data_IF_106770758154
#
_entry.id   IF_106770758154
#
_cell.length_a   1.000
_cell.length_b   1.000
_cell.length_c   1.000
_cell.angle_alpha   90.00
_cell.angle_beta   90.00
_cell.angle_gamma   90.00
#
_symmetry.space_group_name_H-M   'P 1'
#
loop_
_entity.id
_entity.type
_entity.pdbx_description
1 polymer ?
#
# COMPACT_ATOMS: atom_id res chain seq x y z
N UNK A 1 -20.90 22.62 29.93
CA UNK A 1 -19.78 23.64 28.90
C UNK A 1 -19.99 23.04 27.61
N UNK A 2 -20.89 24.41 26.83
CA UNK A 2 -20.80 24.63 25.75
C UNK A 2 -19.37 24.56 24.85
N UNK A 3 -18.63 23.62 24.65
CA UNK A 3 -17.27 23.23 23.88
C UNK A 3 -17.56 23.75 22.57
N UNK A 4 -17.87 24.97 22.22
CA UNK A 4 -18.41 25.12 20.98
C UNK A 4 -16.97 24.67 19.95
N UNK A 5 -16.42 23.31 19.45
CA UNK A 5 -15.38 22.63 18.72
C UNK A 5 -15.74 22.44 17.70
N UNK A 6 -15.07 22.40 16.30
CA UNK A 6 -15.30 22.45 14.73
C UNK A 6 -14.36 21.63 14.42
N UNK A 7 -14.56 20.45 14.02
CA UNK A 7 -13.77 19.09 13.02
C UNK A 7 -13.66 19.65 12.14
N UNK A 8 -12.39 19.73 11.42
CA UNK A 8 -12.10 20.25 10.05
C UNK A 8 -11.53 19.47 8.86
N UNK A 9 -11.40 18.82 8.19
CA UNK A 9 -10.63 18.26 7.16
C UNK A 9 -10.23 19.37 6.41
N UNK A 10 -8.98 19.71 6.06
CA UNK A 10 -8.04 20.30 4.97
C UNK A 10 -7.61 19.26 4.26
N UNK A 11 -7.72 18.65 2.48
CA UNK A 11 -7.23 19.18 1.46
C UNK A 11 -6.11 19.66 0.29
N UNK A 12 -5.13 19.35 0.66
CA UNK A 12 -3.96 19.99 -0.48
C UNK A 12 -3.49 19.32 -1.03
N UNK A 13 -3.60 20.02 -2.35
CA UNK A 13 -3.08 19.66 -3.37
C UNK A 13 -2.20 20.67 -4.18
N UNK A 14 -0.91 19.65 -5.01
CA UNK A 14 -0.47 20.86 -5.79
C UNK A 14 1.40 20.35 -6.30
N UNK A 15 2.02 20.97 -6.39
CA UNK A 15 3.20 20.68 -6.73
C UNK A 15 4.06 20.44 -5.34
N UNK A 16 4.75 19.16 -5.16
CA UNK A 16 5.39 18.60 -3.74
C UNK A 16 6.70 19.67 -3.76
N UNK A 17 7.19 20.39 -2.61
CA UNK A 17 8.65 20.89 -2.50
C UNK A 17 8.08 20.83 -0.64
N UNK A 18 9.95 21.50 -0.39
CA UNK A 18 10.20 21.26 1.03
C UNK A 18 9.47 22.38 1.50
N UNK A 19 8.83 22.37 2.82
CA UNK A 19 9.07 22.96 3.58
C UNK A 19 7.00 23.57 3.55
N UNK A 20 6.10 22.66 2.35
CA UNK A 20 5.17 23.23 2.03
C UNK A 20 4.22 23.02 3.69
N UNK A 21 4.19 21.52 4.03
CA UNK A 21 3.88 20.84 5.36
C UNK A 21 4.08 21.64 6.57
N UNK A 22 5.44 22.00 6.68
CA UNK A 22 5.34 23.42 7.45
C UNK A 22 4.83 24.31 7.18
N UNK A 23 5.13 24.94 6.27
CA UNK A 23 4.00 26.37 6.28
C UNK A 23 2.61 26.56 6.87
N UNK A 24 1.93 24.94 6.18
CA UNK A 24 0.54 24.96 6.72
C UNK A 24 0.34 24.81 8.44
N UNK A 25 1.13 24.11 8.81
CA UNK A 25 0.96 23.49 10.18
C UNK A 25 1.59 24.57 10.92
N UNK A 26 2.26 25.78 10.51
CA UNK A 26 2.89 26.80 11.44
C UNK A 26 1.46 27.54 11.61
N UNK A 27 0.51 27.59 10.48
CA UNK A 27 -0.55 28.29 10.70
C UNK A 27 -1.10 28.03 11.75
N UNK A 28 -1.77 26.59 11.44
CA UNK A 28 -2.50 25.81 12.53
C UNK A 28 -1.96 25.88 13.74
N UNK A 29 -0.52 25.85 14.34
CA UNK A 29 0.10 26.44 15.66
C UNK A 29 -0.30 27.84 16.25
N UNK A 30 -0.74 28.87 15.97
CA UNK A 30 -0.90 29.83 16.16
C UNK A 30 -2.16 30.06 16.74
N UNK A 31 -2.70 28.69 16.97
CA UNK A 31 -4.18 28.47 17.24
C UNK A 31 -4.54 27.43 17.90
N UNK A 32 -4.93 27.16 18.90
CA UNK A 32 -5.29 26.23 19.80
C UNK A 32 -5.71 24.96 19.28
N UNK A 33 -5.33 24.50 18.12
CA UNK A 33 -5.25 23.26 17.42
C UNK A 33 -5.16 22.21 17.72
N UNK A 34 -5.95 20.85 17.66
CA UNK A 34 -5.16 19.56 17.94
C UNK A 34 -5.77 18.85 16.57
N UNK A 35 -4.78 18.48 16.21
CA UNK A 35 -4.48 17.67 14.81
C UNK A 35 -4.88 16.13 15.58
N UNK A 36 -6.03 15.51 14.74
CA UNK A 36 -6.73 14.01 14.71
C UNK A 36 -5.73 13.10 13.85
N UNK A 37 -5.90 13.74 12.81
CA UNK A 37 -5.30 12.71 12.00
C UNK A 37 -4.33 13.57 10.46
N UNK A 38 -3.69 13.35 10.14
CA UNK A 38 -2.73 13.79 8.96
C UNK A 38 -2.18 12.57 7.96
N UNK A 39 -1.64 12.75 6.97
CA UNK A 39 -1.59 11.98 5.76
C UNK A 39 -1.13 12.52 4.56
N UNK A 40 -0.43 12.21 4.18
CA UNK A 40 0.29 12.84 2.70
C UNK A 40 0.76 11.50 2.25
N UNK A 41 0.31 11.70 0.99
CA UNK A 41 1.36 10.80 -0.29
C UNK A 41 1.57 11.89 -1.60
N UNK A 42 2.73 11.37 -2.67
CA UNK A 42 3.38 12.03 -3.58
C UNK A 42 3.22 11.07 -4.85
N UNK A 43 2.71 11.53 -5.66
CA UNK A 43 2.72 10.72 -7.43
C UNK A 43 3.21 11.79 -8.21
N UNK A 44 4.39 10.98 -8.66
CA UNK A 44 5.27 12.25 -9.70
C UNK A 44 5.69 13.22 -8.73
N UNK A 45 5.36 14.64 -9.34
CA UNK A 45 5.79 15.72 -8.68
C UNK A 45 4.66 16.10 -7.88
N UNK A 46 3.45 15.78 -7.77
CA UNK A 46 2.50 16.18 -7.13
C UNK A 46 2.04 15.43 -5.40
N UNK A 47 1.81 16.23 -4.53
CA UNK A 47 1.90 16.43 -3.60
C UNK A 47 -0.22 16.30 -3.30
N UNK A 48 -0.17 15.40 -1.98
CA UNK A 48 -1.19 15.45 -1.25
C UNK A 48 -1.67 15.17 0.08
N UNK A 49 -1.78 16.31 0.51
CA UNK A 49 -1.91 16.40 1.99
C UNK A 49 -3.22 16.21 2.61
N UNK A 50 -3.59 15.26 3.68
CA UNK A 50 -4.84 15.99 4.51
C UNK A 50 -4.52 16.10 5.63
N UNK A 51 -5.20 16.88 5.88
CA UNK A 51 -4.52 17.07 8.05
C UNK A 51 -6.54 17.03 8.81
N UNK A 52 -6.62 16.15 9.47
CA UNK A 52 -8.03 16.16 10.24
C UNK A 52 -8.07 16.74 11.33
N UNK A 53 -8.33 18.32 12.06
CA UNK A 53 -7.76 18.70 13.20
C UNK A 53 -9.23 19.48 13.88
N UNK A 54 -9.51 19.17 15.03
CA UNK A 54 -10.38 20.18 15.68
C UNK A 54 -9.74 21.44 16.30
N UNK A 55 -10.42 22.47 15.93
CA UNK A 55 -10.19 23.87 16.57
C UNK A 55 -11.84 24.76 17.39
N UNK A 56 -11.14 25.96 17.86
CA UNK A 56 -12.29 26.80 18.58
C UNK A 56 -13.32 27.22 17.32
N UNK A 57 -14.43 27.47 17.12
CA UNK A 57 -15.42 27.43 16.53
C UNK A 57 -15.03 29.20 16.11
N UNK A 58 -14.93 30.05 17.01
CA UNK A 58 -14.43 31.38 17.13
C UNK A 58 -12.96 31.34 15.70
N UNK A 59 -12.23 30.38 16.22
CA UNK A 59 -10.89 30.56 15.45
C UNK A 59 -11.12 30.08 14.34
N UNK A 60 -11.85 28.99 13.55
CA UNK A 60 -11.78 28.31 12.72
C UNK A 60 -12.04 29.07 11.22
N UNK A 61 -12.79 30.27 11.27
CA UNK A 61 -12.91 31.22 10.01
C UNK A 61 -11.56 31.95 10.02
N UNK A 62 -10.56 32.61 11.34
CA UNK A 62 -9.43 32.95 10.57
C UNK A 62 -7.87 32.07 10.35
N UNK A 63 -8.73 30.72 10.99
CA UNK A 63 -7.43 29.94 10.48
C UNK A 63 -7.67 29.32 8.65
N UNK A 64 -9.15 29.39 8.36
CA UNK A 64 -9.53 29.18 7.39
C UNK A 64 -8.77 29.94 5.94
N UNK A 65 -8.73 31.23 6.43
CA UNK A 65 -8.66 32.56 5.62
C UNK A 65 -7.08 32.66 5.76
N UNK A 66 -6.71 32.34 7.08
CA UNK A 66 -4.91 32.53 6.75
C UNK A 66 -4.44 31.18 5.93
N UNK A 67 -5.16 30.40 6.26
CA UNK A 67 -4.53 28.63 5.17
C UNK A 67 -5.04 29.04 3.26
N UNK A 68 -6.06 29.85 3.30
CA UNK A 68 -6.45 30.71 1.98
C UNK A 68 -5.84 31.16 1.39
N UNK A 69 -4.82 32.36 1.75
CA UNK A 69 -3.93 33.29 1.44
C UNK A 69 -2.82 32.12 1.26
N UNK A 70 -2.22 31.73 1.84
CA UNK A 70 -0.72 31.05 2.37
C UNK A 70 -1.04 29.86 1.23
N UNK A 71 -1.82 29.32 0.66
CA UNK A 71 -2.04 28.22 -0.17
C UNK A 71 -1.92 29.12 -1.41
N UNK A 72 -2.50 30.27 -2.15
CA UNK A 72 -2.74 31.21 -3.02
C UNK A 72 -1.10 31.26 -3.51
N UNK A 73 -0.19 31.63 -1.95
CA UNK A 73 0.72 32.27 -2.16
C UNK A 73 1.70 31.35 -2.82
N UNK A 74 1.52 29.97 -2.13
CA UNK A 74 1.84 29.02 -2.43
C UNK A 74 1.85 28.39 -4.16
N UNK A 75 1.19 28.49 -4.48
CA UNK A 75 0.28 28.19 -5.62
C UNK A 75 -0.25 26.88 -5.78
N UNK A 76 -0.64 26.22 -4.50
CA UNK A 76 -1.52 25.28 -4.25
C UNK A 76 -2.99 25.08 -3.89
N UNK A 77 -3.35 24.27 -3.90
CA UNK A 77 -5.11 24.09 -4.06
C UNK A 77 -5.32 23.37 -2.52
N UNK A 78 -6.27 24.29 -2.29
CA UNK A 78 -6.77 23.95 -0.48
C UNK A 78 -8.52 23.87 -0.76
N UNK A 79 -8.59 22.54 0.20
CA UNK A 79 -10.44 22.41 0.58
C UNK A 79 -10.32 21.98 1.52
N UNK A 80 -11.77 22.52 2.31
CA UNK A 80 -12.12 22.65 3.40
C UNK A 80 -13.43 21.80 3.72
N UNK A 81 -13.14 20.63 4.35
CA UNK A 81 -14.45 19.72 4.58
C UNK A 81 -14.82 20.16 5.59
N UNK A 82 -16.18 20.37 6.65
CA UNK A 82 -17.10 20.13 7.52
C UNK A 82 -16.88 18.75 8.24
N UNK A 83 -16.63 18.45 9.25
CA UNK A 83 -16.81 16.84 9.88
C UNK A 83 -17.81 16.96 10.73
N UNK A 84 -18.75 16.22 10.73
CA UNK A 84 -19.44 16.09 12.37
C UNK A 84 -18.59 15.57 13.00
N UNK A 85 -19.40 14.98 14.70
CA UNK A 85 -18.91 14.48 15.59
C UNK A 85 -19.21 13.31 15.25
N UNK A 86 -20.45 12.78 14.75
CA UNK A 86 -21.09 11.31 14.18
C UNK A 86 -20.29 10.80 13.26
N UNK A 87 -19.71 11.08 12.64
CA UNK A 87 -19.02 11.21 11.72
C UNK A 87 -17.56 10.51 11.71
N UNK A 88 -16.80 11.47 12.80
CA UNK A 88 -15.89 11.31 13.52
C UNK A 88 -15.79 9.88 14.04
N UNK A 89 -16.48 9.85 15.03
CA UNK A 89 -16.82 8.43 15.89
C UNK A 89 -17.00 7.23 15.26
N UNK A 90 -18.02 7.41 13.93
CA UNK A 90 -18.04 6.20 13.36
C UNK A 90 -16.77 5.83 12.64
N UNK A 91 -16.28 7.14 12.11
CA UNK A 91 -14.54 6.58 11.75
C UNK A 91 -13.56 5.82 12.67
N UNK A 92 -13.66 6.45 13.69
CA UNK A 92 -12.86 5.86 15.14
C UNK A 92 -13.12 4.80 15.16
N UNK A 93 -14.32 4.51 15.58
CA UNK A 93 -14.74 2.58 15.65
C UNK A 93 -14.93 2.06 14.34
N UNK A 94 -14.39 2.20 13.12
CA UNK A 94 -13.64 1.64 12.38
C UNK A 94 -12.10 1.01 12.51
N UNK A 95 -11.83 1.67 13.68
CA UNK A 95 -10.56 1.38 14.12
C UNK A 95 -10.23 -0.22 15.16
N UNK A 96 -9.52 -1.03 14.70
CA UNK A 96 -9.87 -2.46 15.04
C UNK A 96 -10.10 -3.54 14.40
N UNK A 97 -10.37 -3.25 12.82
CA UNK A 97 -10.63 -4.52 11.94
C UNK A 97 -9.72 -4.94 11.87
N UNK A 98 -9.63 -6.07 11.36
CA UNK A 98 -8.66 -6.81 10.58
C UNK A 98 -7.69 -6.33 9.41
N UNK A 99 -6.83 -6.21 9.80
CA UNK A 99 -5.82 -5.34 8.60
C UNK A 99 -4.78 -6.52 7.68
N UNK A 100 -4.69 -6.42 6.34
CA UNK A 100 -4.10 -7.30 5.60
C UNK A 100 -3.38 -6.28 4.50
N UNK A 101 -2.29 -6.67 3.99
CA UNK A 101 -1.07 -6.34 3.53
C UNK A 101 -1.16 -7.61 1.97
N UNK A 102 -1.64 -7.08 1.04
CA UNK A 102 -1.63 -7.78 -0.38
C UNK A 102 -0.72 -7.15 -0.91
N UNK A 103 0.61 -8.26 -1.40
CA UNK A 103 1.52 -7.77 -2.30
C UNK A 103 1.39 -8.43 -3.49
N UNK A 104 1.46 -7.33 -4.77
CA UNK A 104 1.53 -8.21 -6.30
C UNK A 104 2.60 -7.53 -6.66
N UNK A 105 3.27 -9.22 -6.74
CA UNK A 105 4.91 -8.98 -8.00
C UNK A 105 4.42 -9.50 -9.42
N UNK A 106 4.76 -8.65 -10.03
CA UNK A 106 4.97 -9.24 -11.76
C UNK A 106 6.31 -8.01 -12.16
N UNK A 107 6.28 -8.71 -13.59
CA UNK A 107 7.82 -8.00 -14.78
C UNK A 107 6.88 -6.45 -14.97
N UNK A 108 5.55 -6.83 -15.66
CA UNK A 108 4.70 -5.84 -15.72
C UNK A 108 3.88 -4.96 -14.75
N UNK A 109 3.11 -3.86 -14.28
CA UNK A 109 2.01 -3.70 -13.68
C UNK A 109 1.31 -3.17 -14.81
N UNK A 110 0.04 -3.67 -15.16
CA UNK A 110 -1.13 -3.08 -16.08
C UNK A 110 -2.40 -3.06 -15.14
N UNK A 111 -3.05 -1.90 -16.23
CA UNK A 111 -4.73 -1.81 -15.18
C UNK A 111 -5.13 -2.49 -15.21
N UNK A 112 -5.41 -3.64 -15.99
CA UNK A 112 -5.96 -4.94 -15.74
C UNK A 112 -5.77 -5.95 -14.87
N UNK A 113 -4.53 -5.85 -14.35
CA UNK A 113 -4.34 -6.69 -12.64
C UNK A 113 -4.69 -5.91 -11.77
N UNK A 114 -4.29 -4.63 -11.79
CA UNK A 114 -5.06 -3.91 -10.83
C UNK A 114 -6.55 -3.91 -10.74
N UNK A 115 -7.25 -3.91 -11.56
CA UNK A 115 -8.90 -4.31 -11.82
C UNK A 115 -9.24 -5.52 -11.19
N UNK A 116 -8.79 -6.71 -12.02
CA UNK A 116 -8.93 -7.84 -11.59
C UNK A 116 -8.54 -7.88 -9.61
N UNK A 117 -7.78 -7.61 -9.52
CA UNK A 117 -7.20 -7.39 -7.77
C UNK A 117 -8.17 -6.80 -6.88
N UNK A 118 -8.83 -5.83 -7.14
CA UNK A 118 -8.74 -4.87 -6.52
C UNK A 118 -10.46 -5.38 -6.74
N UNK A 119 -11.16 -5.34 -7.38
CA UNK A 119 -12.37 -6.65 -7.96
C UNK A 119 -12.39 -7.53 -6.90
N UNK A 120 -12.14 -8.48 -6.74
CA UNK A 120 -11.98 -9.82 -6.09
C UNK A 120 -11.61 -9.03 -4.42
N UNK A 121 -11.05 -7.82 -4.02
CA UNK A 121 -11.22 -7.34 -2.76
C UNK A 121 -12.53 -6.38 -2.36
N UNK A 122 -13.09 -5.76 -3.40
CA UNK A 122 -14.79 -5.39 -3.15
C UNK A 122 -15.52 -6.64 -2.94
N UNK A 123 -15.62 -7.72 -3.91
CA UNK A 123 -16.65 -8.45 -3.48
C UNK A 123 -16.37 -9.04 -2.55
N UNK A 124 -15.12 -9.32 -1.82
CA UNK A 124 -14.86 -10.07 -0.78
C UNK A 124 -15.38 -8.59 0.84
N UNK A 125 -15.61 -7.70 0.43
CA UNK A 125 -16.35 -6.71 1.18
C UNK A 125 -15.36 -5.98 1.95
N UNK A 126 -13.54 -5.45 1.12
CA UNK A 126 -12.27 -5.27 1.65
C UNK A 126 -12.31 -3.82 1.41
N UNK A 127 -12.04 -2.82 2.28
CA UNK A 127 -11.46 -1.67 1.62
C UNK A 127 -10.16 -1.73 1.55
N UNK A 128 -9.57 -0.91 0.91
CA UNK A 128 -8.14 -0.46 0.27
C UNK A 128 -7.90 0.75 1.14
N UNK A 129 -7.14 0.67 1.87
CA UNK A 129 -6.89 2.41 2.76
C UNK A 129 -5.74 2.51 1.99
N UNK A 130 -4.55 1.92 1.31
CA UNK A 130 -3.41 2.50 0.88
C UNK A 130 -3.06 1.91 -0.37
N UNK A 131 -2.30 2.76 -1.31
CA UNK A 131 -1.67 1.28 -2.36
C UNK A 131 -0.31 2.43 -2.54
N UNK A 132 0.78 1.27 -2.38
CA UNK A 132 1.95 1.48 -2.39
C UNK A 132 3.28 1.28 -3.15
N UNK A 133 3.67 1.95 -4.44
CA UNK A 133 4.83 0.81 -4.86
C UNK A 133 5.87 0.98 -4.18
N UNK A 134 6.32 -0.35 -4.32
CA UNK A 134 7.86 -0.73 -3.29
C UNK A 134 8.83 -0.58 -4.25
N UNK A 135 8.88 -0.84 -5.77
CA UNK A 135 9.64 -0.85 -6.77
C UNK A 135 10.21 0.40 -7.19
N UNK A 136 11.17 1.15 -8.01
CA UNK A 136 11.33 2.05 -8.35
C UNK A 136 10.50 2.70 -9.23
N UNK A 137 11.06 4.06 -9.53
CA UNK A 137 10.10 4.38 -10.81
C UNK A 137 10.62 3.31 -12.14
N UNK A 138 9.95 3.31 -13.09
CA UNK A 138 10.42 2.61 -14.54
C UNK A 138 11.01 3.76 -15.48
N UNK A 139 11.93 3.38 -16.17
CA UNK A 139 12.35 4.46 -16.99
C UNK A 139 11.52 4.07 -18.28
N UNK A 140 11.19 5.50 -19.17
CA UNK A 140 10.07 4.69 -20.85
C UNK A 140 10.96 4.10 -21.80
N UNK A 141 12.47 3.81 -21.47
CA UNK A 141 13.29 3.44 -22.33
C UNK A 141 13.15 1.27 -21.51
N UNK A 142 12.38 0.69 -22.76
CA UNK A 142 12.53 -0.48 -22.20
C UNK A 142 13.29 -1.18 -22.08
N UNK A 143 14.14 -0.74 -22.65
CA UNK A 143 15.94 -1.71 -22.80
C UNK A 143 16.67 -1.55 -21.95
N UNK A 144 16.82 -0.24 -20.84
CA UNK A 144 17.02 0.14 -19.95
C UNK A 144 16.41 -0.73 -18.91
N UNK A 145 15.43 -1.86 -18.39
CA UNK A 145 14.41 -1.58 -17.71
C UNK A 145 14.47 -3.19 -17.30
N UNK A 146 14.76 -3.28 -16.15
CA UNK A 146 15.20 -4.75 -15.79
C UNK A 146 13.84 -4.39 -14.82
N UNK A 147 12.71 -4.80 -15.30
CA UNK A 147 10.96 -4.42 -15.29
C UNK A 147 11.21 -5.36 -14.38
N UNK A 148 11.17 -5.15 -12.89
CA UNK A 148 10.37 -5.94 -11.80
C UNK A 148 9.07 -4.89 -11.29
N UNK A 149 7.99 -5.16 -11.08
CA UNK A 149 7.33 -4.40 -10.42
C UNK A 149 6.34 -5.04 -9.43
N UNK A 150 6.66 -4.16 -7.99
CA UNK A 150 6.34 -4.66 -6.66
C UNK A 150 5.15 -3.62 -6.13
N UNK A 151 3.85 -4.29 -5.52
CA UNK A 151 2.91 -2.79 -5.65
C UNK A 151 2.05 -3.69 -4.22
N UNK A 152 2.14 -2.67 -3.11
CA UNK A 152 1.55 -3.31 -1.56
C UNK A 152 -0.02 -2.49 -1.49
N UNK A 153 -1.02 -3.27 -1.18
CA UNK A 153 -2.14 -2.82 -0.83
C UNK A 153 -2.42 -3.00 0.43
N UNK A 154 -2.30 -1.69 1.27
CA UNK A 154 -3.08 -2.33 3.17
C UNK A 154 -4.20 -1.91 2.74
N UNK A 155 -5.44 -3.32 3.26
CA UNK A 155 -6.68 -3.67 3.50
C UNK A 155 -6.86 -3.92 4.48
N UNK A 156 -8.31 -3.58 4.74
CA UNK A 156 -9.07 -3.33 5.69
C UNK A 156 -10.13 -4.65 5.59
N UNK A 157 -10.71 -5.13 6.96
CA UNK A 157 -11.83 -5.50 6.72
C UNK A 157 -11.73 -7.25 7.35
N UNK A 158 -12.61 -7.86 7.32
CA UNK A 158 -12.65 -9.62 6.91
C UNK A 158 -13.58 -9.93 5.78
N UNK A 159 -12.68 -10.76 5.11
CA UNK A 159 -12.89 -11.23 3.94
C UNK A 159 -14.52 -12.28 4.20
N UNK A 160 -14.94 -11.65 3.05
CA UNK A 160 -16.47 -12.99 3.36
C UNK A 160 -16.20 -14.61 3.03
N UNK A 161 -15.51 -14.77 2.66
CA UNK A 161 -15.00 -16.01 2.13
C UNK A 161 -13.46 -16.09 1.34
N UNK A 162 -12.85 -16.90 2.95
CA UNK A 162 -11.33 -16.32 2.39
C UNK A 162 -11.00 -17.55 1.83
N UNK A 163 -11.23 -18.44 2.10
CA UNK A 163 -10.41 -19.59 0.42
C UNK A 163 -11.18 -19.39 -0.62
N UNK A 164 -12.18 -18.95 -1.37
CA UNK A 164 -12.59 -18.56 -2.42
C UNK A 164 -12.18 -17.49 -2.67
N UNK A 165 -11.76 -16.42 -1.82
CA UNK A 165 -10.74 -15.23 -2.33
C UNK A 165 -9.27 -15.90 -2.62
N UNK A 166 -8.64 -16.75 -2.13
CA UNK A 166 -7.76 -17.04 -1.98
C UNK A 166 -7.75 -18.22 -3.47
N UNK A 167 -8.31 -18.53 -4.20
CA UNK A 167 -8.49 -19.57 -4.70
C UNK A 167 -8.43 -18.09 -5.82
N UNK A 168 -9.35 -17.06 -6.05
CA UNK A 168 -9.43 -16.48 -7.05
C UNK A 168 -8.38 -15.62 -7.44
N UNK A 169 -7.64 -15.54 -6.33
CA UNK A 169 -5.88 -14.74 -6.61
C UNK A 169 -5.31 -15.97 -6.77
N UNK A 170 -5.05 -16.80 -6.63
CA UNK A 170 -4.41 -17.93 -7.10
C UNK A 170 -4.39 -17.88 -9.12
N UNK A 171 -5.97 -18.18 -9.61
CA UNK A 171 -5.90 -18.54 -10.87
C UNK A 171 -6.04 -17.15 -11.85
N UNK A 172 -5.87 -16.01 -10.85
CA UNK A 172 -5.61 -14.61 -11.19
C UNK A 172 -4.26 -14.83 -11.19
N UNK A 173 -3.27 -14.92 -10.90
CA UNK A 173 -1.77 -15.19 -10.76
C UNK A 173 -1.50 -15.95 -12.02
N UNK A 174 -2.18 -16.84 -12.43
CA UNK A 174 -1.71 -17.82 -13.61
C UNK A 174 -2.21 -17.17 -14.95
N UNK A 175 -3.60 -16.23 -15.18
CA UNK A 175 -3.99 -15.64 -15.62
C UNK A 175 -3.47 -14.76 -16.71
N UNK A 176 -2.91 -14.36 -15.63
CA UNK A 176 -2.19 -12.14 -15.70
C UNK A 176 -0.55 -12.60 -15.55
N UNK A 177 0.04 -13.43 -15.34
CA UNK A 177 1.85 -13.64 -14.89
C UNK A 177 1.67 -12.67 -13.88
N UNK A 178 1.14 -13.08 -12.54
CA UNK A 178 1.81 -12.26 -11.39
C UNK A 178 1.88 -12.92 -10.03
N UNK A 179 2.47 -12.80 -9.25
CA UNK A 179 2.68 -13.45 -7.86
C UNK A 179 2.11 -12.33 -6.99
N UNK A 180 1.33 -13.02 -6.31
CA UNK A 180 0.34 -12.26 -4.87
C UNK A 180 0.75 -13.02 -3.52
N UNK A 181 0.95 -12.14 -2.63
CA UNK A 181 0.99 -12.47 -1.26
C UNK A 181 -0.26 -11.92 -0.54
N UNK A 182 -1.02 -12.25 0.34
CA UNK A 182 -2.09 -12.05 1.22
C UNK A 182 -1.22 -12.10 2.65
N UNK A 183 -0.89 -10.91 3.33
CA UNK A 183 -0.68 -11.67 4.61
C UNK A 183 -0.98 -10.78 5.53
N UNK A 184 -1.95 -11.70 7.48
CA UNK A 184 -2.36 -10.26 7.81
C UNK A 184 -1.25 -9.08 8.51
N UNK A 185 -1.97 -7.99 8.72
CA UNK A 185 -0.54 -6.62 8.93
C UNK A 185 -0.92 -6.66 10.38
N UNK A 186 -0.06 -7.12 11.66
CA UNK A 186 0.23 -7.66 13.04
C UNK A 186 1.30 -7.22 13.14
N UNK A 187 1.80 -7.02 14.40
CA UNK A 187 2.81 -6.62 14.99
C UNK A 187 3.77 -7.75 14.67
N UNK A 188 3.56 -8.85 14.57
CA UNK A 188 4.39 -9.94 14.52
C UNK A 188 5.50 -9.81 13.49
N UNK A 189 4.93 -9.54 12.02
CA UNK A 189 5.03 -8.96 10.38
C UNK A 189 6.11 -7.85 10.21
N UNK A 190 5.90 -7.16 11.24
CA UNK A 190 6.75 -5.88 11.22
C UNK A 190 8.19 -5.93 12.25
N UNK A 191 7.94 -7.29 13.25
CA UNK A 191 9.09 -7.37 14.24
C UNK A 191 10.19 -8.52 13.32
N UNK A 192 9.78 -9.33 12.56
CA UNK A 192 10.49 -10.67 12.31
C UNK A 192 12.25 -10.54 12.25
N UNK A 193 12.77 -10.92 12.86
CA UNK A 193 14.16 -11.47 13.17
C UNK A 193 14.82 -12.91 12.37
N UNK A 194 13.85 -13.76 12.00
CA UNK A 194 14.46 -15.01 11.13
C UNK A 194 13.80 -14.50 9.87
N UNK A 195 15.27 -15.06 9.06
CA UNK A 195 14.80 -15.12 7.62
C UNK A 195 15.68 -16.61 7.24
N UNK A 196 14.85 -17.17 6.82
CA UNK A 196 14.80 -18.69 6.37
C UNK A 196 15.01 -18.62 4.60
N UNK A 197 15.75 -18.79 3.83
CA UNK A 197 15.52 -19.09 2.75
C UNK A 197 16.07 -20.40 2.22
N UNK A 198 14.88 -20.71 0.80
CA UNK A 198 15.53 -22.42 0.48
C UNK A 198 16.42 -22.58 -0.05
N UNK A 199 17.49 -23.42 -0.35
CA UNK A 199 18.76 -23.34 -1.15
C UNK A 199 18.42 -23.27 -2.59
N UNK A 200 17.96 -24.37 -2.99
CA UNK A 200 18.02 -24.64 -4.23
C UNK A 200 17.26 -23.87 -5.12
N UNK A 201 17.99 -23.40 -6.27
CA UNK A 201 17.23 -22.30 -7.33
C UNK A 201 16.69 -21.24 -6.62
N UNK A 202 17.09 -20.94 -5.46
CA UNK A 202 17.00 -20.04 -4.29
C UNK A 202 17.86 -18.36 -3.89
N UNK A 203 19.03 -19.59 -3.03
CA UNK A 203 20.26 -19.19 -2.87
C UNK A 203 21.17 -19.67 -3.73
N UNK A 204 20.94 -20.33 -4.60
CA UNK A 204 21.78 -21.02 -5.21
C UNK A 204 21.36 -21.30 -6.91
N UNK A 205 21.13 -20.67 -7.97
CA UNK A 205 20.96 -21.13 -9.56
C UNK A 205 20.99 -22.39 -9.96
N UNK A 206 21.72 -23.77 -9.16
CA UNK A 206 21.52 -24.94 -9.11
C UNK A 206 20.67 -25.52 -8.80
N UNK A 207 20.14 -27.05 -8.99
CA UNK A 207 20.05 -27.82 -7.52
C UNK A 207 20.99 -28.92 -7.37
N UNK A 208 21.32 -28.85 -5.87
CA UNK A 208 22.17 -29.52 -5.19
C UNK A 208 23.00 -31.20 -5.39
N UNK A 209 21.15 -31.55 -5.61
CA UNK A 209 21.60 -32.77 -6.27
C UNK A 209 21.58 -33.01 -7.76
N UNK A 210 21.06 -32.05 -8.45
CA UNK A 210 22.04 -32.42 -9.68
C UNK A 210 23.45 -32.41 -9.37
N UNK A 211 24.00 -31.52 -8.90
CA UNK A 211 25.45 -31.32 -9.09
C UNK A 211 26.07 -32.47 -8.40
N UNK A 212 25.77 -32.96 -7.22
CA UNK A 212 26.33 -34.00 -6.64
C UNK A 212 25.66 -35.29 -7.18
N UNK A 213 24.84 -35.64 -8.37
CA UNK A 213 25.23 -36.77 -9.15
C UNK A 213 25.95 -36.50 -10.53
N UNK A 214 26.15 -35.07 -10.95
CA UNK A 214 26.91 -35.18 -11.96
C UNK A 214 28.52 -35.87 -11.52
N UNK A 215 28.83 -35.25 -10.37
CA UNK A 215 30.17 -35.72 -9.57
C UNK A 215 30.57 -37.12 -9.42
N UNK A 216 29.30 -37.93 -8.81
CA UNK A 216 29.02 -39.09 -8.85
C UNK A 216 28.99 -39.48 -9.99
N UNK A 217 28.93 -39.40 -11.30
CA UNK A 217 29.04 -40.04 -12.34
C UNK A 217 27.67 -40.66 -12.90
N UNK A 218 26.83 -40.23 -11.99
CA UNK A 218 25.39 -40.56 -12.25
C UNK A 218 24.22 -39.52 -12.62
N UNK A 219 24.46 -38.51 -13.57
CA UNK A 219 23.96 -37.20 -13.53
C UNK A 219 22.33 -37.17 -14.37
N UNK A 220 23.13 -38.02 -15.58
CA UNK A 220 21.70 -38.22 -16.19
C UNK A 220 20.56 -39.37 -16.03
N UNK A 221 21.01 -40.38 -15.25
CA UNK A 221 20.36 -41.56 -14.30
C UNK A 221 19.03 -40.17 -13.25
N UNK A 222 19.40 -39.75 -12.53
CA UNK A 222 19.04 -38.17 -11.42
C UNK A 222 18.40 -37.83 -12.25
N UNK A 223 18.59 -37.08 -13.46
CA UNK A 223 17.93 -36.12 -13.94
C UNK A 223 16.76 -36.82 -14.71
N UNK A 224 16.84 -37.80 -15.09
CA UNK A 224 15.73 -38.67 -15.97
C UNK A 224 14.57 -38.98 -14.77
N UNK A 225 15.16 -39.23 -13.53
CA UNK A 225 13.99 -39.48 -12.24
C UNK A 225 13.25 -38.22 -11.79
N UNK A 226 13.81 -37.23 -11.74
CA UNK A 226 13.46 -35.71 -11.17
C UNK A 226 12.79 -35.39 -12.51
N UNK A 227 12.99 -35.37 -14.12
CA UNK A 227 11.80 -35.33 -15.28
C UNK A 227 10.56 -35.85 -14.73
N UNK A 228 10.59 -37.26 -14.59
CA UNK A 228 9.69 -38.27 -14.29
C UNK A 228 8.56 -37.83 -12.88
N UNK A 229 9.24 -37.63 -11.79
CA UNK A 229 8.71 -36.85 -10.59
C UNK A 229 7.68 -35.53 -11.04
N UNK A 230 8.59 -34.98 -11.79
CA UNK A 230 7.86 -33.25 -11.87
C UNK A 230 6.80 -33.65 -12.85
N UNK A 231 6.73 -34.92 -13.51
CA UNK A 231 5.38 -35.50 -14.64
C UNK A 231 4.80 -35.99 -14.05
N UNK A 232 4.53 -36.38 -12.37
CA UNK A 232 4.01 -37.30 -11.72
C UNK A 232 3.56 -38.85 -12.23
N UNK A 233 4.81 -39.11 -12.71
CA UNK A 233 5.04 -40.24 -13.41
C UNK A 233 5.03 -41.44 -12.44
N UNK A 234 6.04 -40.89 -10.96
CA UNK A 234 6.62 -41.57 -9.85
C UNK A 234 6.30 -40.95 -9.14
#
# INVERSE_FOLDING_TARGET
MNNNTELILIRITGLDRPGLTASITEILSKYDVTILDIGQADIHSTLSLGILFKSQEKDSGNIMKELLFKASALGINIRFYPVTVEEYEEWVNMQGKNRYILTLLGRKLTAKQIAAVTGILAEQGLNIDAIKRLTGRIPLDERKANVRACIEFSVRGTPRQREEMQQALMKLSSDLEMDFSFQQDNMYRRMRRLICFDMDSTLIETEVIDELAIRAGVGDEVKAITESAMRGEI
#
